data_IF_495710411648
#
_entry.id   IF_495710411648
#
_cell.length_a   1.000
_cell.length_b   1.000
_cell.length_c   1.000
_cell.angle_alpha   90.00
_cell.angle_beta   90.00
_cell.angle_gamma   90.00
#
_symmetry.space_group_name_H-M   'P 1'
#
loop_
_entity.id
_entity.type
_entity.pdbx_description
1 polymer ?
#
# COMPACT_ATOMS: atom_id res chain seq x y z
N UNK A 1 2.86 6.03 39.97
CA UNK A 1 2.92 5.61 39.43
C UNK A 1 2.06 6.74 38.03
N UNK A 2 3.13 7.18 36.86
CA UNK A 2 3.05 8.37 35.65
C UNK A 2 1.65 8.25 34.68
N UNK A 3 0.57 8.43 34.93
CA UNK A 3 -0.77 8.77 34.01
C UNK A 3 0.38 9.26 32.44
N UNK A 4 0.67 8.58 31.23
CA UNK A 4 1.10 8.54 30.20
C UNK A 4 -0.43 9.30 29.38
N UNK A 5 -0.71 10.63 29.57
CA UNK A 5 -1.61 10.95 29.25
C UNK A 5 -1.83 11.36 27.42
N UNK A 6 -2.36 10.76 26.82
CA UNK A 6 -3.13 11.14 25.25
C UNK A 6 -2.62 11.93 24.82
N UNK A 7 -1.58 11.91 24.24
CA UNK A 7 -1.41 12.98 23.27
C UNK A 7 -1.41 12.83 21.66
N UNK A 8 -2.66 13.05 21.07
CA UNK A 8 -2.41 13.16 19.48
C UNK A 8 -1.12 13.48 18.11
N UNK A 9 -0.40 11.97 18.36
CA UNK A 9 1.11 12.57 17.19
C UNK A 9 0.80 13.43 15.72
N UNK A 10 -0.74 12.95 15.66
CA UNK A 10 -0.81 14.04 13.94
C UNK A 10 -0.65 15.12 14.43
N UNK A 11 -1.39 15.95 15.33
CA UNK A 11 -1.03 17.36 15.80
C UNK A 11 0.45 17.64 16.21
N UNK A 12 1.19 17.00 16.73
CA UNK A 12 2.28 17.30 17.26
C UNK A 12 3.37 17.25 16.14
N UNK A 13 3.39 16.28 15.35
CA UNK A 13 4.29 16.50 13.91
C UNK A 13 4.06 17.58 12.92
N UNK A 14 2.74 17.62 12.78
CA UNK A 14 2.41 18.50 12.03
C UNK A 14 2.97 19.81 12.88
N UNK A 15 2.31 20.54 13.65
CA UNK A 15 2.80 21.65 14.99
C UNK A 15 4.14 21.62 14.74
N UNK A 16 5.26 20.77 14.81
CA UNK A 16 6.59 20.58 14.51
C UNK A 16 7.22 20.96 12.89
N UNK A 17 6.08 20.47 11.94
CA UNK A 17 6.58 20.87 10.89
C UNK A 17 6.50 21.81 10.32
N UNK A 18 4.56 22.55 11.04
CA UNK A 18 4.68 23.96 10.79
C UNK A 18 5.35 24.82 11.47
N UNK A 19 5.94 24.63 12.18
CA UNK A 19 6.86 25.25 13.01
C UNK A 19 8.28 25.67 12.17
N UNK A 20 8.63 24.73 11.32
CA UNK A 20 9.85 24.49 10.83
C UNK A 20 9.63 25.39 9.60
N UNK A 21 8.85 25.73 8.64
CA UNK A 21 9.07 26.12 7.77
C UNK A 21 7.26 25.91 7.34
N UNK A 22 6.98 27.97 7.23
CA UNK A 22 5.62 28.16 6.57
C UNK A 22 4.98 27.80 5.13
N UNK A 23 6.14 27.24 4.40
CA UNK A 23 5.85 27.28 3.07
C UNK A 23 5.69 25.93 2.43
N UNK A 24 5.58 25.23 3.85
CA UNK A 24 5.54 23.88 3.51
C UNK A 24 4.27 23.21 3.32
N UNK A 25 3.35 22.93 2.19
CA UNK A 25 2.41 22.19 1.61
C UNK A 25 2.56 20.83 2.29
N UNK A 26 0.91 20.68 2.97
CA UNK A 26 0.95 19.29 4.15
C UNK A 26 -0.43 18.90 3.22
N UNK A 27 -0.22 17.41 3.17
CA UNK A 27 -1.06 16.68 2.75
C UNK A 27 -1.75 15.29 3.34
N UNK A 28 -2.76 15.03 3.55
CA UNK A 28 -3.24 13.86 4.57
C UNK A 28 -3.91 13.02 3.66
N UNK A 29 -3.35 11.53 3.28
CA UNK A 29 -3.80 10.38 2.69
C UNK A 29 -4.63 9.47 3.23
N UNK A 30 -5.77 9.76 4.07
CA UNK A 30 -6.26 8.76 5.12
C UNK A 30 -6.85 7.14 3.99
N UNK A 31 -5.77 6.37 4.92
CA UNK A 31 -6.34 4.90 4.07
C UNK A 31 -7.05 4.16 4.93
N UNK A 32 -7.89 3.48 4.28
CA UNK A 32 -8.16 1.70 5.05
C UNK A 32 -7.34 0.75 4.89
N UNK A 33 -7.12 -0.09 6.25
CA UNK A 33 -6.71 -1.08 6.62
C UNK A 33 -7.27 -2.41 6.34
N UNK A 34 -6.70 -3.29 5.17
CA UNK A 34 -7.52 -4.43 4.70
C UNK A 34 -6.20 -5.45 4.89
N UNK A 35 -6.66 -6.67 5.12
CA UNK A 35 -5.90 -7.92 5.50
C UNK A 35 -6.25 -9.07 4.98
N UNK A 36 -5.60 -10.25 4.95
CA UNK A 36 -6.16 -11.47 4.70
C UNK A 36 -5.83 -12.59 5.67
N UNK A 37 -7.15 -13.08 6.10
CA UNK A 37 -6.87 -14.18 6.97
C UNK A 37 -6.20 -15.41 6.58
N UNK A 38 -5.93 -16.34 7.54
CA UNK A 38 -5.40 -17.64 7.02
C UNK A 38 -6.29 -18.36 6.25
N UNK A 39 -7.10 -18.26 6.43
CA UNK A 39 -8.11 -19.10 5.64
C UNK A 39 -8.37 -18.60 4.26
N UNK A 40 -8.32 -16.78 3.83
CA UNK A 40 -8.26 -16.30 2.72
C UNK A 40 -6.63 -16.73 2.18
N UNK A 41 -5.75 -16.26 3.10
CA UNK A 41 -4.65 -17.07 2.71
C UNK A 41 -4.25 -18.64 2.10
N UNK A 42 -4.99 -19.34 3.01
CA UNK A 42 -4.79 -20.67 2.18
C UNK A 42 -5.87 -20.54 1.05
N UNK A 43 -6.86 -20.51 0.64
CA UNK A 43 -7.67 -19.98 -0.41
C UNK A 43 -7.05 -19.58 -1.48
N UNK A 44 -6.11 -18.44 -1.32
CA UNK A 44 -5.35 -17.99 -2.65
C UNK A 44 -4.44 -18.87 -2.72
N UNK A 45 -3.73 -19.77 -1.99
CA UNK A 45 -2.84 -20.27 -2.48
C UNK A 45 -3.01 -21.65 -3.04
N UNK A 46 -4.10 -21.86 -3.18
CA UNK A 46 -5.01 -23.18 -4.04
C UNK A 46 -5.42 -22.18 -5.26
N UNK A 47 -5.16 -21.14 -5.36
CA UNK A 47 -5.79 -20.69 -6.57
C UNK A 47 -4.70 -20.39 -7.73
N UNK A 48 -4.71 -21.09 -8.86
CA UNK A 48 -4.32 -21.06 -9.96
C UNK A 48 -4.85 -19.49 -10.63
N UNK A 49 -3.99 -18.28 -10.63
CA UNK A 49 -4.21 -16.98 -11.65
C UNK A 49 -4.06 -17.50 -13.27
N UNK A 50 -5.17 -16.78 -13.50
CA UNK A 50 -5.38 -16.77 -15.07
C UNK A 50 -4.64 -15.33 -15.80
N UNK A 51 -3.94 -15.42 -16.66
CA UNK A 51 -3.73 -14.30 -17.03
C UNK A 51 -4.42 -14.37 -18.25
N UNK A 52 -4.86 -12.76 -18.84
CA UNK A 52 -5.44 -12.89 -20.13
C UNK A 52 -4.67 -13.09 -21.14
N UNK A 53 -5.61 -13.38 -22.09
CA UNK A 53 -4.44 -13.44 -23.68
C UNK A 53 -3.84 -12.42 -24.25
N UNK A 54 -2.41 -12.99 -24.49
CA UNK A 54 -2.06 -12.08 -24.91
C UNK A 54 -0.92 -10.71 -23.90
N UNK A 55 -1.62 -11.22 -22.77
CA UNK A 55 -0.92 -10.58 -21.21
C UNK A 55 0.23 -11.40 -20.69
N UNK A 56 1.31 -11.02 -19.93
CA UNK A 56 2.10 -11.83 -19.45
C UNK A 56 2.31 -11.44 -17.90
N UNK A 57 2.57 -12.58 -16.64
CA UNK A 57 2.96 -12.10 -15.10
C UNK A 57 4.24 -12.04 -15.31
N UNK A 58 5.24 -11.58 -14.60
CA UNK A 58 6.32 -11.11 -13.97
C UNK A 58 6.89 -10.26 -13.21
N UNK A 59 8.55 -9.85 -13.12
CA UNK A 59 8.87 -9.30 -12.25
C UNK A 59 9.58 -7.88 -12.91
N UNK A 60 8.87 -6.42 -12.16
CA UNK A 60 9.67 -5.33 -12.76
C UNK A 60 11.02 -5.38 -13.06
N UNK A 61 11.70 -4.95 -14.43
CA UNK A 61 13.21 -4.88 -14.60
C UNK A 61 13.71 -3.74 -13.71
N UNK A 62 14.56 -3.68 -13.15
CA UNK A 62 15.28 -2.50 -12.16
C UNK A 62 15.75 -1.56 -12.82
N UNK A 63 16.20 -2.20 -14.09
CA UNK A 63 17.01 -0.38 -14.43
C UNK A 63 16.04 0.02 -15.44
N UNK A 64 15.48 -0.60 -16.17
CA UNK A 64 14.53 0.04 -17.26
C UNK A 64 12.95 0.28 -16.91
N UNK A 65 12.45 0.24 -15.38
CA UNK A 65 10.69 0.44 -15.21
C UNK A 65 11.06 0.96 -13.68
N UNK A 66 12.01 1.65 -12.91
CA UNK A 66 11.75 1.99 -11.75
C UNK A 66 11.39 3.50 -12.04
N UNK A 67 12.17 3.93 -12.90
CA UNK A 67 11.65 5.52 -13.72
C UNK A 67 10.37 5.46 -13.87
N UNK A 68 9.52 4.34 -14.47
CA UNK A 68 8.42 4.42 -14.86
C UNK A 68 7.41 4.18 -13.67
N UNK A 69 8.08 3.52 -12.43
CA UNK A 69 6.89 3.49 -11.55
C UNK A 69 6.91 4.04 -10.75
N UNK A 70 8.48 5.06 -10.39
CA UNK A 70 8.23 6.05 -9.53
C UNK A 70 7.41 7.40 -10.30
N UNK A 71 7.61 7.62 -11.45
CA UNK A 71 7.04 8.70 -12.31
C UNK A 71 5.18 8.45 -12.41
N UNK A 72 4.89 6.96 -12.31
CA UNK A 72 3.08 7.02 -11.69
C UNK A 72 2.65 6.97 -10.65
N UNK A 73 3.42 7.54 -9.54
CA UNK A 73 3.66 7.57 -8.35
C UNK A 73 2.76 9.12 -7.72
N UNK A 74 1.58 9.50 -7.82
CA UNK A 74 0.94 10.70 -7.57
C UNK A 74 1.77 11.71 -6.47
N UNK A 75 2.16 11.11 -5.47
CA UNK A 75 2.64 11.37 -4.54
C UNK A 75 4.74 11.46 -4.61
N UNK A 76 4.74 10.75 -5.49
CA UNK A 76 6.32 10.60 -6.24
C UNK A 76 6.72 11.93 -6.41
N UNK A 77 8.29 12.03 -5.82
CA UNK A 77 9.33 12.96 -6.88
C UNK A 77 10.32 12.48 -6.95
N UNK A 78 11.23 13.34 -7.58
CA UNK A 78 11.90 12.80 -8.60
C UNK A 78 13.66 12.20 -7.73
N UNK A 79 13.61 12.17 -6.59
CA UNK A 79 14.10 11.81 -5.17
C UNK A 79 13.67 10.26 -4.64
N UNK A 80 12.49 10.03 -5.64
CA UNK A 80 12.41 8.69 -5.23
C UNK A 80 12.85 7.25 -5.90
N UNK A 81 13.85 7.41 -6.78
CA UNK A 81 14.01 6.44 -7.48
C UNK A 81 15.02 5.38 -7.17
N UNK A 82 15.94 5.70 -6.04
CA UNK A 82 16.74 4.85 -5.83
C UNK A 82 15.89 4.01 -4.44
N UNK A 83 15.27 4.23 -3.71
CA UNK A 83 14.45 3.97 -3.30
C UNK A 83 13.03 2.85 -3.93
N UNK A 84 12.42 2.78 -5.01
CA UNK A 84 12.12 1.91 -5.81
C UNK A 84 12.97 1.48 -6.59
N UNK A 85 13.43 1.75 -6.93
CA UNK A 85 14.87 0.30 -7.32
C UNK A 85 14.90 -0.31 -5.90
N UNK A 86 15.31 0.17 -4.87
CA UNK A 86 15.74 -1.38 -3.84
C UNK A 86 14.32 -1.86 -3.53
N UNK A 87 13.13 -1.56 -3.62
CA UNK A 87 12.24 -2.38 -3.82
C UNK A 87 11.74 -3.22 -4.52
N UNK A 88 12.16 -2.86 -5.91
CA UNK A 88 12.36 -4.01 -6.85
C UNK A 88 13.03 -4.82 -6.23
N UNK A 89 14.24 -4.77 -6.21
CA UNK A 89 15.30 -5.48 -6.02
C UNK A 89 15.47 -6.50 -4.64
N UNK A 90 14.74 -5.71 -3.06
CA UNK A 90 14.34 -6.40 -2.09
C UNK A 90 13.25 -6.88 -1.85
N UNK A 91 11.94 -6.68 -2.71
CA UNK A 91 10.85 -6.77 -2.04
C UNK A 91 10.01 -7.57 -2.91
N UNK A 92 9.24 -8.43 -2.49
CA UNK A 92 8.49 -9.06 -3.94
C UNK A 92 7.84 -7.96 -4.50
N UNK A 93 7.53 -8.02 -5.98
CA UNK A 93 6.74 -6.94 -7.04
C UNK A 93 6.39 -7.97 -8.08
N UNK A 94 5.63 -7.58 -8.84
CA UNK A 94 4.81 -7.87 -9.81
C UNK A 94 4.34 -7.17 -10.53
N UNK A 95 4.42 -7.20 -12.30
CA UNK A 95 4.05 -6.62 -13.56
C UNK A 95 3.31 -7.50 -13.89
N UNK A 96 2.54 -6.67 -14.99
CA UNK A 96 1.88 -7.65 -16.48
C UNK A 96 2.15 -6.13 -17.21
N UNK A 97 2.73 -7.52 -18.46
CA UNK A 97 3.36 -6.92 -19.74
C UNK A 97 2.51 -7.41 -20.67
N UNK A 98 2.35 -6.17 -21.87
CA UNK A 98 2.25 -6.83 -22.96
C UNK A 98 2.86 -6.41 -24.28
N UNK A 99 3.00 -7.30 -24.97
CA UNK A 99 4.21 -7.42 -26.28
C UNK A 99 5.46 -6.84 -25.87
N UNK A 100 6.05 -7.27 -24.72
CA UNK A 100 7.39 -7.18 -23.69
C UNK A 100 6.99 -5.85 -23.20
N UNK A 101 5.98 -4.75 -22.84
CA UNK A 101 6.26 -4.05 -22.46
C UNK A 101 5.31 -3.79 -21.24
N UNK A 102 5.82 -3.32 -19.77
CA UNK A 102 4.90 -3.12 -18.74
C UNK A 102 3.91 -2.30 -18.73
N UNK A 103 2.46 -2.89 -18.60
CA UNK A 103 1.25 -2.57 -18.60
C UNK A 103 0.72 -2.28 -17.45
N UNK A 104 1.18 -2.80 -16.16
CA UNK A 104 0.87 -2.55 -14.82
C UNK A 104 1.97 -3.09 -13.82
N UNK A 105 1.76 -2.40 -12.81
CA UNK A 105 2.63 -3.24 -11.24
C UNK A 105 2.07 -3.10 -10.57
N UNK A 106 2.17 -3.88 -8.90
CA UNK A 106 2.07 -3.42 -7.81
C UNK A 106 3.26 -3.88 -7.15
N UNK A 107 3.66 -3.16 -6.19
CA UNK A 107 4.75 -3.21 -4.82
C UNK A 107 4.57 -2.85 -3.53
N UNK A 108 5.32 -3.34 -2.86
CA UNK A 108 5.44 -3.20 -1.64
C UNK A 108 5.86 -2.01 -0.94
N UNK A 109 4.97 -1.35 0.09
CA UNK A 109 5.71 0.11 0.70
C UNK A 109 6.52 -0.49 2.05
N UNK A 110 7.61 0.67 2.37
CA UNK A 110 8.96 0.21 3.04
C UNK A 110 8.36 -0.77 5.03
N UNK A 111 6.90 -0.48 5.21
CA UNK A 111 6.10 -0.90 6.23
C UNK A 111 5.43 -1.88 5.94
N UNK A 112 5.68 -2.97 4.55
CA UNK A 112 5.56 -4.46 4.31
C UNK A 112 3.75 -4.35 3.22
N UNK A 113 3.83 -2.97 3.45
CA UNK A 113 2.09 -3.10 2.74
C UNK A 113 2.12 -3.07 1.44
N UNK A 114 1.20 -3.52 0.67
CA UNK A 114 0.84 -3.94 -0.62
C UNK A 114 0.71 -2.08 -0.89
N UNK A 115 1.37 -1.24 -1.69
CA UNK A 115 1.14 0.11 -2.21
C UNK A 115 1.09 0.14 -3.24
N UNK A 116 0.73 1.10 -4.25
CA UNK A 116 1.08 1.47 -5.28
C UNK A 116 0.71 0.90 -6.40
N UNK A 117 -0.46 0.20 -6.83
CA UNK A 117 -0.92 -0.90 -7.60
C UNK A 117 -0.99 0.19 -8.99
N UNK A 118 -0.99 0.20 -9.92
CA UNK A 118 -0.93 0.85 -11.46
C UNK A 118 -1.17 0.04 -12.35
N UNK A 119 -2.38 0.17 -13.35
CA UNK A 119 -2.42 -0.35 -14.59
C UNK A 119 -2.91 1.12 -15.00
N UNK A 120 -2.30 0.83 -16.85
CA UNK A 120 -2.00 2.24 -18.00
C UNK A 120 -3.36 2.02 -17.85
N UNK A 121 -3.97 3.33 -18.73
CA UNK A 121 -5.59 3.53 -19.04
C UNK A 121 -5.65 2.69 -20.04
N UNK A 122 -5.12 2.63 -20.83
CA UNK A 122 -4.81 1.73 -22.13
C UNK A 122 -5.29 -0.13 -21.86
N UNK A 123 -5.00 -0.29 -20.75
CA UNK A 123 -5.31 -1.63 -20.69
C UNK A 123 -6.01 -1.93 -19.19
N UNK A 124 -6.65 -1.28 -18.84
CA UNK A 124 -7.90 -1.19 -18.00
C UNK A 124 -8.61 -1.73 -18.10
N UNK A 125 -9.89 -2.05 -17.17
CA UNK A 125 -10.87 -3.00 -17.51
C UNK A 125 -10.89 -4.10 -17.91
N UNK A 126 -9.80 -4.86 -18.09
CA UNK A 126 -9.20 -6.19 -18.38
C UNK A 126 -9.18 -7.55 -17.06
N UNK A 127 -9.59 -7.09 -16.38
CA UNK A 127 -8.94 -7.39 -14.75
C UNK A 127 -7.67 -7.74 -14.43
N UNK A 128 -6.58 -7.11 -15.29
CA UNK A 128 -5.28 -7.03 -14.53
C UNK A 128 -4.72 -6.35 -13.69
N UNK A 129 -6.19 -5.49 -12.67
CA UNK A 129 -5.76 -4.87 -11.27
C UNK A 129 -5.77 -6.09 -10.41
N UNK A 130 -7.01 -7.04 -10.81
CA UNK A 130 -7.66 -8.13 -9.70
C UNK A 130 -5.88 -9.38 -9.76
N UNK A 131 -5.50 -9.37 -10.96
CA UNK A 131 -4.56 -10.35 -11.42
C UNK A 131 -3.25 -10.21 -10.89
N UNK A 132 -3.23 -8.37 -10.43
CA UNK A 132 -1.67 -7.84 -9.81
C UNK A 132 -1.57 -8.02 -8.17
N UNK A 133 -2.86 -7.62 -8.17
CA UNK A 133 -3.30 -7.92 -6.46
C UNK A 133 -3.14 -9.38 -6.09
N UNK A 134 -4.05 -10.33 -6.27
CA UNK A 134 -3.66 -11.55 -6.26
C UNK A 134 -2.29 -12.50 -6.74
N UNK A 135 -1.82 -12.17 -7.58
CA UNK A 135 -0.18 -12.60 -7.78
C UNK A 135 0.48 -12.26 -7.16
N UNK A 136 0.68 -10.50 -6.27
CA UNK A 136 1.63 -9.88 -5.54
C UNK A 136 1.45 -10.49 -4.06
N UNK A 137 0.29 -10.87 -3.64
CA UNK A 137 -0.10 -11.42 -2.22
C UNK A 137 0.11 -12.94 -2.42
N UNK A 138 0.23 -13.74 -3.44
CA UNK A 138 0.63 -14.99 -3.85
C UNK A 138 2.25 -14.90 -3.05
N UNK A 139 3.16 -14.03 -4.00
CA UNK A 139 4.78 -13.91 -3.39
C UNK A 139 4.66 -13.07 -2.32
N UNK A 140 3.95 -12.31 -1.61
CA UNK A 140 4.41 -11.87 -0.58
C UNK A 140 4.12 -13.19 0.67
N UNK A 141 3.14 -14.04 0.36
CA UNK A 141 2.98 -15.64 0.85
C UNK A 141 4.37 -16.25 1.23
N UNK A 142 4.46 -16.61 -0.49
CA UNK A 142 5.95 -17.39 -0.18
C UNK A 142 7.09 -16.87 0.23
N UNK A 143 7.32 -15.31 0.65
CA UNK A 143 8.43 -15.22 1.30
C UNK A 143 8.08 -14.74 2.49
N UNK A 144 6.94 -15.50 3.01
CA UNK A 144 6.69 -15.72 4.53
C UNK A 144 6.19 -14.22 4.97
N UNK A 145 5.59 -13.69 4.08
CA UNK A 145 4.94 -12.35 4.56
C UNK A 145 3.40 -12.29 4.79
N UNK A 146 2.80 -11.46 5.81
CA UNK A 146 1.35 -11.42 5.90
C UNK A 146 0.87 -10.34 4.60
N UNK A 147 -0.15 -10.56 4.44
CA UNK A 147 -0.51 -9.79 2.93
C UNK A 147 -1.80 -8.56 3.58
N UNK A 148 -1.06 -7.23 4.03
CA UNK A 148 -2.03 -6.14 3.85
C UNK A 148 -1.77 -5.50 2.70
N UNK A 149 -2.99 -4.32 2.80
CA UNK A 149 -3.25 -3.14 1.99
C UNK A 149 -3.71 -2.20 2.36
N UNK A 150 -3.02 -1.23 1.83
CA UNK A 150 -3.73 0.21 2.11
C UNK A 150 -4.45 1.01 0.60
N UNK A 151 -6.05 1.62 1.17
CA UNK A 151 -6.61 2.12 -0.08
C UNK A 151 -7.08 3.11 0.92
N UNK A 152 -7.00 4.67 -0.10
CA UNK A 152 -7.21 5.63 0.39
C UNK A 152 -8.33 6.06 0.20
N UNK A 153 -9.29 6.43 1.39
CA UNK A 153 -10.79 7.24 1.33
C UNK A 153 -11.06 7.77 0.51
N UNK A 154 -10.53 8.52 -0.24
CA UNK A 154 -11.66 8.86 -1.62
C UNK A 154 -11.54 7.94 -2.67
N UNK A 155 -10.68 6.84 -2.57
CA UNK A 155 -10.56 5.86 -3.61
C UNK A 155 -12.02 4.48 -3.67
N UNK A 156 -13.13 5.79 -3.59
CA UNK A 156 -14.18 4.42 -3.51
C UNK A 156 -14.32 3.32 -4.51
N UNK A 157 -14.02 3.47 -5.76
CA UNK A 157 -14.59 2.09 -6.69
C UNK A 157 -13.43 1.06 -5.63
N UNK A 158 -12.26 1.09 -5.50
CA UNK A 158 -11.38 0.19 -4.91
C UNK A 158 -11.90 -0.41 -3.40
N UNK A 159 -12.41 0.72 -2.14
CA UNK A 159 -12.58 0.40 -1.35
C UNK A 159 -13.72 -0.86 -1.58
N UNK A 160 -14.99 -0.46 -2.75
CA UNK A 160 -15.80 -1.25 -3.38
C UNK A 160 -15.69 -2.67 -3.36
N UNK A 161 -15.08 -2.26 -4.43
CA UNK A 161 -14.21 -4.09 -4.96
C UNK A 161 -13.48 -5.01 -3.67
N UNK A 162 -12.97 -3.74 -2.93
CA UNK A 162 -12.15 -4.60 -2.14
C UNK A 162 -12.87 -5.49 -0.70
N UNK A 163 -14.37 -4.79 -0.30
CA UNK A 163 -15.37 -5.05 0.18
C UNK A 163 -15.70 -6.08 -0.43
N UNK A 164 -16.53 -6.52 -1.35
CA UNK A 164 -16.54 -7.17 -1.84
C UNK A 164 -16.37 -8.68 -2.55
N UNK A 165 -14.28 -8.26 -2.21
CA UNK A 165 -13.68 -9.71 -2.45
C UNK A 165 -13.77 -10.14 -1.04
N UNK A 166 -13.72 -12.02 -1.63
CA UNK A 166 -13.68 -13.01 -0.80
C UNK A 166 -12.46 -13.17 -0.24
N UNK A 167 -10.66 -12.62 -0.59
CA UNK A 167 -9.39 -12.79 -0.38
C UNK A 167 -9.44 -11.41 0.56
N UNK A 168 -10.17 -10.45 1.14
CA UNK A 168 -10.30 -9.18 1.84
C UNK A 168 -10.61 -9.15 3.28
N UNK A 169 -10.28 -9.03 4.16
CA UNK A 169 -10.94 -8.64 5.21
C UNK A 169 -10.91 -7.04 5.92
N UNK A 170 -11.77 -6.24 5.71
CA UNK A 170 -11.36 -5.15 6.85
C UNK A 170 -10.99 -4.69 7.85
N UNK A 171 -9.69 -4.08 8.35
CA UNK A 171 -9.10 -4.36 9.86
C UNK A 171 -10.17 -3.35 10.79
N UNK A 172 -10.44 -4.00 11.87
CA UNK A 172 -11.28 -2.98 12.76
C UNK A 172 -11.06 -3.32 14.17
N UNK A 173 -10.58 -2.37 14.97
CA UNK A 173 -10.28 -2.70 16.28
C UNK A 173 -11.34 -3.01 17.72
N UNK A 174 -11.60 -3.44 18.83
CA UNK A 174 -12.07 -3.90 19.62
C UNK A 174 -13.22 -3.20 19.58
N UNK A 175 -13.73 -2.09 19.14
CA UNK A 175 -15.03 -1.31 19.34
C UNK A 175 -15.64 -1.56 18.03
N UNK A 176 -15.55 -2.58 17.33
CA UNK A 176 -15.93 -2.72 15.38
C UNK A 176 -15.72 -1.53 15.09
N UNK A 177 -14.50 -0.54 15.36
CA UNK A 177 -14.61 0.46 14.50
C UNK A 177 -13.37 0.25 13.35
N UNK A 178 -13.62 1.02 12.19
CA UNK A 178 -12.80 0.80 11.12
C UNK A 178 -11.29 1.59 11.17
N UNK A 179 -10.09 0.38 11.21
CA UNK A 179 -9.03 1.37 11.13
C UNK A 179 -8.29 1.97 10.06
N UNK A 180 -8.10 3.61 10.52
CA UNK A 180 -8.00 4.19 9.48
C UNK A 180 -5.96 4.50 9.88
N UNK A 181 -5.16 4.67 8.69
CA UNK A 181 -4.34 5.20 9.15
C UNK A 181 -3.63 6.38 7.84
N UNK A 182 -3.05 7.28 9.11
CA UNK A 182 -2.80 8.66 8.16
C UNK A 182 -1.97 8.26 7.70
N UNK A 183 -1.35 9.00 5.93
CA UNK A 183 -0.17 9.33 5.57
C UNK A 183 -0.26 10.61 5.40
N UNK A 184 0.44 11.55 6.39
CA UNK A 184 1.52 12.95 6.13
C UNK A 184 1.92 12.88 5.64
N UNK A 185 2.23 13.54 4.06
CA UNK A 185 3.19 14.23 3.65
C UNK A 185 3.40 15.83 3.56
N UNK A 186 4.97 15.30 3.69
CA UNK A 186 4.82 17.49 3.52
C UNK A 186 6.11 17.55 2.62
N UNK A 187 4.88 18.51 1.73
CA UNK A 187 6.14 18.56 0.60
C UNK A 187 6.96 19.88 0.66
N UNK A 188 8.15 19.60 0.17
CA UNK A 188 9.31 20.45 0.82
C UNK A 188 9.33 21.92 -0.52
N UNK A 189 10.23 22.98 -0.91
CA UNK A 189 10.34 23.70 -1.89
C UNK A 189 11.14 22.86 -3.07
N UNK A 190 11.12 22.42 -4.21
CA UNK A 190 12.09 21.92 -5.23
C UNK A 190 12.02 20.71 -4.94
N UNK A 191 10.41 19.99 -4.61
CA UNK A 191 10.22 18.88 -5.14
C UNK A 191 10.62 17.65 -4.06
N UNK A 192 10.71 17.85 -2.76
CA UNK A 192 11.34 16.92 -1.95
C UNK A 192 10.25 16.67 -0.93
N UNK A 193 9.94 15.22 -0.75
CA UNK A 193 8.63 15.18 0.09
C UNK A 193 8.95 14.28 1.29
N UNK A 194 9.03 14.64 2.29
CA UNK A 194 8.91 13.68 3.96
C UNK A 194 7.12 13.42 3.88
N UNK A 195 7.10 11.72 4.41
CA UNK A 195 6.26 11.13 4.53
C UNK A 195 6.45 10.21 6.08
N UNK A 196 5.32 10.27 6.65
CA UNK A 196 5.39 9.36 8.40
C UNK A 196 3.68 9.16 7.97
N UNK A 197 3.54 7.46 8.72
CA UNK A 197 2.49 6.68 8.90
C UNK A 197 2.43 6.90 10.19
N UNK A 198 1.08 7.59 10.87
CA UNK A 198 0.58 7.78 11.82
C UNK A 198 -0.55 6.60 11.89
N UNK A 199 -0.54 5.35 13.55
CA UNK A 199 -1.21 4.90 13.77
C UNK A 199 -1.99 5.47 14.97
N UNK A 200 -2.92 5.48 14.88
CA UNK A 200 -4.00 5.68 15.94
C UNK A 200 -3.16 4.99 17.11
N UNK A 201 -2.60 5.93 18.04
CA UNK A 201 -2.35 5.70 19.61
C UNK A 201 -3.17 4.95 20.50
N UNK A 202 -4.48 5.27 20.29
CA UNK A 202 -5.77 4.89 21.26
C UNK A 202 -6.14 3.23 21.27
N UNK A 203 -4.97 2.42 20.97
CA UNK A 203 -6.06 1.05 20.90
C UNK A 203 -5.17 0.05 21.99
N UNK A 204 -5.66 -0.18 22.81
CA UNK A 204 -4.80 -1.04 23.96
C UNK A 204 -4.61 -2.57 22.91
N UNK A 205 -3.17 -2.99 22.84
CA UNK A 205 -3.10 -4.00 21.97
C UNK A 205 -3.38 -5.41 22.30
N UNK A 206 -4.77 -5.50 22.86
CA UNK A 206 -4.98 -6.69 23.34
C UNK A 206 -5.08 -7.65 22.24
N UNK A 207 -5.22 -8.91 21.94
CA UNK A 207 -5.27 -9.63 21.60
C UNK A 207 -6.45 -10.10 20.10
N UNK A 208 -6.64 -9.13 19.35
CA UNK A 208 -7.55 -8.78 18.73
C UNK A 208 -7.54 -9.12 16.96
N UNK A 209 -8.43 -9.08 16.08
CA UNK A 209 -8.03 -8.84 14.76
C UNK A 209 -7.00 -8.29 13.90
N UNK A 210 -7.23 -6.92 14.80
CA UNK A 210 -5.25 -6.03 14.09
C UNK A 210 -4.07 -6.57 14.89
N UNK A 211 -4.00 -7.31 16.15
CA UNK A 211 -2.51 -8.10 15.64
C UNK A 211 -2.86 -9.21 15.57
N UNK A 212 -4.09 -9.66 14.55
CA UNK A 212 -4.26 -10.80 13.51
C UNK A 212 -3.11 -10.33 12.44
N UNK A 213 -4.02 -9.50 11.81
CA UNK A 213 -3.28 -8.65 10.55
C UNK A 213 -1.94 -8.25 10.53
N UNK A 214 -0.80 -8.26 11.92
CA UNK A 214 0.00 -7.31 11.93
C UNK A 214 1.02 -8.79 12.57
N UNK A 215 0.78 -9.67 12.97
CA UNK A 215 1.56 -11.34 13.47
C UNK A 215 1.95 -12.33 12.41
#
# INVERSE_FOLDING_TARGET
MSTFTQWGTEKQIYSYVSRLDSNVDKCNYPCYLFYMTDEQISKLMQKRLKVPEGYTIGTPNLDKEAHCMTGTWRYGADGGIELTREKIRRFPSVCVRKDGQMVGFYMLESLGWLNHHFVFEEHRGKGLGTLLELAHSQNCVRAGMRVCKLVELNNVPTIESTKRSEYWTQAKDENDEEIIIDYLVSRLPGGAHVSTVNRPQNQRIGGGPFQEALR
#
